data_IF_726857499513
#
_entry.id   IF_726857499513
#
_cell.length_a   1.000
_cell.length_b   1.000
_cell.length_c   1.000
_cell.angle_alpha   90.00
_cell.angle_beta   90.00
_cell.angle_gamma   90.00
#
_symmetry.space_group_name_H-M   'P 1'
#
loop_
_entity.id
_entity.type
_entity.pdbx_description
1 polymer ?
#
# COMPACT_ATOMS: atom_id res chain seq x y z
N UNK A 1 61.47 14.08 -0.88
CA UNK A 1 60.57 13.36 -0.17
C UNK A 1 60.41 12.19 -0.73
N UNK A 2 60.51 10.77 0.41
CA UNK A 2 60.66 9.69 0.30
C UNK A 2 59.88 8.85 0.06
N UNK A 3 59.87 8.08 -1.21
CA UNK A 3 58.50 7.39 -1.77
C UNK A 3 57.82 6.71 -1.00
N UNK A 4 58.03 6.42 0.21
CA UNK A 4 57.29 5.65 1.40
C UNK A 4 56.62 6.58 2.17
N UNK A 5 56.44 8.06 2.32
CA UNK A 5 55.73 8.89 2.59
C UNK A 5 54.21 9.47 1.96
N UNK A 6 54.87 9.60 0.32
CA UNK A 6 53.82 9.66 -0.43
C UNK A 6 52.77 8.18 -0.51
N UNK A 7 53.15 6.85 -0.46
CA UNK A 7 52.76 5.99 -0.28
C UNK A 7 51.61 5.68 1.07
N UNK A 8 52.04 5.94 2.36
CA UNK A 8 51.49 5.96 2.99
C UNK A 8 50.15 7.31 3.15
N UNK A 9 50.56 8.52 2.84
CA UNK A 9 49.62 9.78 2.29
C UNK A 9 48.17 8.99 1.55
N UNK A 10 48.51 9.03 0.55
CA UNK A 10 47.90 7.90 -0.84
C UNK A 10 46.57 6.64 0.06
N UNK A 11 47.34 6.24 1.04
CA UNK A 11 46.28 5.19 1.45
C UNK A 11 45.30 5.76 2.96
N UNK A 12 46.12 6.62 3.53
CA UNK A 12 45.63 7.57 4.49
C UNK A 12 44.25 8.37 4.18
N UNK A 13 44.23 8.65 2.76
CA UNK A 13 43.23 9.54 1.89
C UNK A 13 41.74 8.91 1.28
N UNK A 14 42.81 7.41 0.92
CA UNK A 14 41.60 6.36 0.03
C UNK A 14 40.48 6.01 1.19
N UNK A 15 40.73 5.37 2.50
CA UNK A 15 40.22 5.28 3.78
C UNK A 15 38.86 6.50 3.96
N UNK A 16 38.90 7.57 3.71
CA UNK A 16 38.27 8.43 3.99
C UNK A 16 37.01 8.68 3.06
N UNK A 17 36.76 7.72 1.40
CA UNK A 17 36.14 7.84 0.70
C UNK A 17 34.85 6.70 0.93
N UNK A 18 35.06 5.84 1.39
CA UNK A 18 34.43 5.09 1.66
C UNK A 18 33.62 4.52 2.99
N UNK A 19 32.75 5.87 3.31
CA UNK A 19 32.18 5.72 4.24
C UNK A 19 30.60 5.30 3.66
N UNK A 20 30.01 4.27 3.88
CA UNK A 20 29.61 3.25 3.12
C UNK A 20 28.01 4.43 2.80
N UNK A 21 27.46 4.99 1.58
CA UNK A 21 26.31 5.93 1.45
C UNK A 21 24.78 4.98 2.34
N UNK A 22 24.99 3.47 2.73
CA UNK A 22 24.14 3.16 3.38
C UNK A 22 23.88 4.27 4.90
N UNK A 23 25.20 4.62 5.43
CA UNK A 23 25.34 5.53 6.75
C UNK A 23 24.83 6.52 6.52
N UNK A 24 24.81 7.30 5.78
CA UNK A 24 24.12 8.39 5.38
C UNK A 24 22.76 8.47 4.66
N UNK A 25 22.31 7.41 4.56
CA UNK A 25 20.76 6.98 4.03
C UNK A 25 20.17 6.59 5.62
N UNK A 26 20.87 6.00 6.29
CA UNK A 26 20.36 6.07 7.95
C UNK A 26 20.12 7.13 8.52
N UNK A 27 20.97 8.19 8.09
CA UNK A 27 21.18 9.52 9.31
C UNK A 27 19.47 10.15 8.73
N UNK A 28 19.15 10.25 7.60
CA UNK A 28 17.61 10.82 6.92
C UNK A 28 16.53 10.53 7.24
N UNK A 29 16.51 9.34 7.97
CA UNK A 29 15.46 8.50 8.53
C UNK A 29 14.69 9.93 9.51
N UNK A 30 13.65 10.96 9.18
CA UNK A 30 13.52 11.85 9.95
C UNK A 30 12.37 10.38 11.41
N UNK A 31 13.10 11.11 12.33
CA UNK A 31 12.88 10.37 13.42
C UNK A 31 11.21 10.54 13.97
N UNK A 32 10.43 9.11 14.32
CA UNK A 32 9.17 9.08 14.12
C UNK A 32 8.59 9.86 15.72
N UNK A 33 7.86 10.75 15.76
CA UNK A 33 7.53 11.11 16.93
C UNK A 33 6.78 9.79 17.53
N UNK A 34 8.20 9.80 19.04
CA UNK A 34 7.87 8.73 19.85
C UNK A 34 6.48 8.14 20.67
N UNK A 35 5.16 8.92 20.04
CA UNK A 35 4.08 8.70 20.53
C UNK A 35 3.08 7.97 20.28
N UNK A 36 2.65 6.92 20.59
CA UNK A 36 1.67 6.01 20.40
C UNK A 36 0.02 6.62 20.21
N UNK A 37 -1.03 5.85 19.76
CA UNK A 37 -2.54 6.32 20.04
C UNK A 37 -2.75 5.46 19.59
N UNK A 38 -4.13 5.55 20.09
CA UNK A 38 -5.44 4.09 19.85
C UNK A 38 -6.36 4.90 18.58
N UNK A 39 -6.91 4.17 17.62
CA UNK A 39 -8.41 4.46 16.86
C UNK A 39 -8.92 3.20 17.03
N UNK A 40 -10.29 3.63 18.05
CA UNK A 40 -10.92 2.84 18.32
C UNK A 40 -12.08 2.10 16.98
N UNK A 41 -12.15 1.00 17.70
CA UNK A 41 -13.12 0.46 16.66
C UNK A 41 -13.99 0.66 15.65
N UNK A 42 -14.43 1.14 14.26
CA UNK A 42 -15.30 1.38 13.44
C UNK A 42 -14.50 3.27 13.14
N UNK A 43 -13.77 3.85 13.57
CA UNK A 43 -12.94 5.03 13.75
C UNK A 43 -12.07 5.37 12.61
N UNK A 44 -11.94 6.23 11.84
CA UNK A 44 -10.93 6.82 11.06
C UNK A 44 -10.12 7.61 12.05
N UNK A 45 -8.62 7.80 11.98
CA UNK A 45 -7.10 8.11 12.16
C UNK A 45 -7.77 9.22 12.26
N UNK A 46 -8.39 10.27 11.11
CA UNK A 46 -8.54 11.90 11.11
C UNK A 46 -10.43 12.00 11.53
N UNK A 47 -11.14 11.09 11.71
CA UNK A 47 -12.10 11.23 11.75
C UNK A 47 -13.08 11.46 9.98
N UNK A 48 -12.34 11.55 9.25
CA UNK A 48 -12.52 11.51 7.68
C UNK A 48 -12.86 9.91 6.93
N UNK A 49 -13.67 9.33 7.37
CA UNK A 49 -13.76 8.08 6.42
C UNK A 49 -13.89 8.23 4.87
N UNK A 50 -12.86 7.56 3.87
CA UNK A 50 -13.09 7.61 2.90
C UNK A 50 -14.13 6.67 2.18
N UNK A 51 -14.98 7.27 1.46
CA UNK A 51 -16.30 6.66 0.68
C UNK A 51 -16.07 6.72 -0.66
N UNK A 52 -16.03 5.04 -1.28
CA UNK A 52 -14.98 4.82 -2.14
C UNK A 52 -16.50 4.44 -3.60
N UNK A 53 -16.12 4.75 -4.08
CA UNK A 53 -17.25 3.63 -5.79
C UNK A 53 -17.54 2.42 -5.59
N UNK A 54 -18.56 1.86 -5.06
CA UNK A 54 -19.49 0.62 -5.29
C UNK A 54 -19.74 0.47 -3.41
N UNK A 55 -19.73 1.39 -2.91
CA UNK A 55 -19.96 1.90 -1.28
C UNK A 55 -19.36 0.94 -0.32
N UNK A 56 -18.06 1.06 -0.27
CA UNK A 56 -16.86 0.81 0.37
C UNK A 56 -16.41 1.99 1.18
N UNK A 57 -16.19 1.77 2.43
CA UNK A 57 -15.65 2.98 3.53
C UNK A 57 -14.36 2.37 3.81
N UNK A 58 -13.57 3.27 3.76
CA UNK A 58 -11.99 3.30 4.00
C UNK A 58 -11.79 3.97 5.45
N UNK A 59 -11.21 3.26 6.59
CA UNK A 59 -10.71 3.52 7.70
C UNK A 59 -9.75 3.78 8.21
N UNK A 60 -8.68 4.86 7.88
CA UNK A 60 -7.26 4.80 7.98
C UNK A 60 -7.07 4.43 9.27
N UNK A 61 -6.52 3.62 9.64
CA UNK A 61 -5.66 2.94 10.86
C UNK A 61 -4.31 3.70 11.09
N UNK A 62 -3.72 3.69 10.15
CA UNK A 62 -2.19 4.40 10.09
C UNK A 62 -2.25 5.34 9.04
N UNK A 63 -1.74 6.54 9.02
CA UNK A 63 -1.61 6.95 8.16
C UNK A 63 -0.10 7.12 7.58
N UNK A 64 0.03 7.18 6.56
CA UNK A 64 1.45 7.54 5.44
C UNK A 64 2.51 8.43 6.68
N UNK A 65 1.75 9.44 7.03
CA UNK A 65 2.31 11.01 7.61
C UNK A 65 2.94 10.06 9.05
N UNK A 66 2.25 9.47 9.80
CA UNK A 66 2.35 8.53 11.24
C UNK A 66 3.99 7.48 11.35
N UNK A 67 4.05 7.13 9.55
CA UNK A 67 5.53 6.26 9.47
C UNK A 67 6.49 6.86 8.60
N UNK A 68 6.17 8.09 8.28
CA UNK A 68 7.17 9.13 7.55
C UNK A 68 7.24 8.14 5.93
N UNK A 69 6.13 7.42 5.88
CA UNK A 69 6.05 6.47 4.33
C UNK A 69 6.37 5.34 4.32
N UNK A 70 6.43 4.91 5.41
CA UNK A 70 7.07 3.72 5.75
C UNK A 70 5.62 2.10 5.59
N UNK A 71 4.65 3.07 5.91
CA UNK A 71 3.20 2.41 5.97
C UNK A 71 2.15 2.97 5.80
N UNK A 72 0.95 2.66 5.32
CA UNK A 72 -0.63 2.90 5.25
C UNK A 72 -1.43 1.76 6.00
N UNK A 73 -2.07 2.20 6.94
CA UNK A 73 -3.13 1.12 7.12
C UNK A 73 -4.34 1.43 7.02
N UNK A 74 -5.48 0.78 6.65
CA UNK A 74 -6.88 0.93 6.49
C UNK A 74 -7.88 -0.30 7.02
N UNK A 75 -8.73 -0.06 7.20
CA UNK A 75 -9.72 -1.09 7.05
C UNK A 75 -10.92 -0.71 6.27
N UNK A 76 -11.06 -1.64 5.41
CA UNK A 76 -12.06 -1.55 4.33
C UNK A 76 -13.43 -2.38 4.74
N UNK A 77 -14.46 -1.45 4.81
CA UNK A 77 -16.14 -1.90 5.31
C UNK A 77 -16.78 -1.85 3.51
N UNK A 78 -17.11 -2.99 3.22
CA UNK A 78 -17.70 -3.63 2.06
C UNK A 78 -18.97 -4.15 2.44
N UNK A 79 -20.00 -3.71 1.54
CA UNK A 79 -21.71 -4.06 1.16
C UNK A 79 -22.07 -4.90 0.36
N UNK A 80 -21.78 -4.44 -1.02
CA UNK A 80 -21.74 -5.07 -2.13
C UNK A 80 -20.46 -6.08 -2.48
N UNK A 81 -21.25 -7.10 -3.31
CA UNK A 81 -19.73 -8.15 -3.73
C UNK A 81 -19.22 -7.59 -5.04
N UNK A 82 -17.79 -8.00 -5.25
CA UNK A 82 -16.69 -7.52 -6.23
C UNK A 82 -15.84 -7.08 -5.32
N UNK A 83 -15.23 -6.05 -5.82
CA UNK A 83 -14.03 -5.42 -6.05
C UNK A 83 -12.98 -5.24 -6.70
N UNK A 84 -11.54 -4.31 -6.71
CA UNK A 84 -11.38 -3.43 -7.97
C UNK A 84 -10.90 -4.39 -8.82
N UNK A 85 -10.66 -3.78 -9.79
CA UNK A 85 -10.17 -4.26 -10.84
C UNK A 85 -8.54 -4.81 -10.78
N UNK A 86 -8.30 -5.72 -11.95
CA UNK A 86 -7.03 -6.75 -11.77
C UNK A 86 -6.26 -5.79 -11.76
N UNK A 87 -4.94 -5.90 -10.91
CA UNK A 87 -3.86 -4.08 -10.93
C UNK A 87 -2.50 -4.95 -10.17
N UNK A 88 -1.61 -4.34 -10.74
CA UNK A 88 -0.49 -4.48 -9.45
C UNK A 88 -0.23 -2.77 -9.14
N UNK A 89 0.96 -3.20 -8.12
CA UNK A 89 1.22 -2.10 -7.63
C UNK A 89 3.08 -2.00 -8.03
N UNK A 90 3.84 -0.86 -8.29
CA UNK A 90 5.05 -0.64 -8.54
C UNK A 90 6.21 -0.92 -7.94
N UNK A 91 5.83 -0.30 -6.46
CA UNK A 91 6.91 -0.31 -5.46
C UNK A 91 6.30 -0.92 -4.00
N UNK A 92 5.03 -1.07 -3.70
CA UNK A 92 4.04 -1.33 -2.84
C UNK A 92 4.02 -3.06 -2.71
N UNK A 93 3.81 -3.49 -1.84
CA UNK A 93 3.43 -4.42 -1.27
C UNK A 93 2.08 -4.27 -0.53
N UNK A 94 1.27 -5.45 -0.99
CA UNK A 94 0.05 -5.25 -0.37
C UNK A 94 -0.30 -6.81 0.91
N UNK A 95 -1.24 -6.26 1.70
CA UNK A 95 -1.49 -7.79 2.41
C UNK A 95 -3.11 -7.28 2.80
N UNK A 96 -3.62 -8.36 2.78
CA UNK A 96 -4.77 -8.12 3.34
C UNK A 96 -4.93 -9.50 4.58
N UNK A 97 -5.88 -8.89 5.46
CA UNK A 97 -5.87 -9.86 6.41
C UNK A 97 -7.76 -9.40 7.12
N UNK A 98 -8.62 -10.59 6.81
CA UNK A 98 -9.62 -10.66 6.63
C UNK A 98 -10.48 -10.82 8.02
N UNK A 99 -11.16 -9.50 8.15
CA UNK A 99 -12.18 -9.31 9.59
C UNK A 99 -13.08 -10.02 10.05
N UNK A 100 -13.66 -9.88 8.67
CA UNK A 100 -15.09 -10.71 8.99
C UNK A 100 -15.57 -10.84 7.52
N UNK A 101 -16.78 -11.45 7.19
CA UNK A 101 -17.02 -11.83 5.93
C UNK A 101 -16.34 -13.08 5.03
N UNK A 102 -16.40 -12.91 3.92
CA UNK A 102 -15.62 -14.03 2.76
C UNK A 102 -14.73 -13.29 1.46
N UNK A 103 -13.96 -13.58 1.09
CA UNK A 103 -13.50 -13.22 0.06
C UNK A 103 -12.74 -14.14 -1.08
N UNK A 104 -12.72 -13.66 -2.33
CA UNK A 104 -11.33 -14.47 -3.15
C UNK A 104 -10.71 -13.54 -3.65
N UNK A 105 -9.38 -14.00 -3.06
CA UNK A 105 -8.29 -12.91 -3.94
C UNK A 105 -7.49 -13.83 -4.32
N UNK A 106 -6.98 -13.09 -5.39
CA UNK A 106 -6.11 -13.62 -6.66
C UNK A 106 -5.17 -12.84 -6.37
N UNK A 107 -3.77 -13.30 -6.33
CA UNK A 107 -2.19 -13.06 -6.77
C UNK A 107 -1.58 -14.21 -7.85
N UNK A 108 -1.00 -13.35 -8.58
CA UNK A 108 -0.43 -14.36 -10.01
C UNK A 108 -1.56 -14.76 -10.40
N UNK A 109 -1.49 -16.15 -10.34
CA UNK A 109 -2.21 -17.29 -11.04
C UNK A 109 -3.40 -18.47 -9.80
N UNK A 110 -2.61 -17.84 -8.62
CA UNK A 110 -2.93 -18.11 -7.32
C UNK A 110 -4.33 -17.55 -6.66
N UNK A 111 -5.65 -18.67 -6.83
CA UNK A 111 -6.49 -18.08 -6.12
C UNK A 111 -6.75 -18.19 -4.61
N UNK A 112 -7.10 -17.70 -3.86
CA UNK A 112 -7.34 -17.72 -2.34
C UNK A 112 -8.97 -17.37 -1.83
N UNK A 113 -9.59 -18.46 -1.41
CA UNK A 113 -11.00 -18.35 -1.11
C UNK A 113 -10.49 -17.87 0.83
N UNK A 114 -10.84 -16.84 1.30
CA UNK A 114 -10.25 -16.27 2.86
C UNK A 114 -11.43 -15.84 3.53
N UNK A 115 -11.69 -15.95 4.28
CA UNK A 115 -12.43 -16.03 6.04
C UNK A 115 -11.73 -15.41 6.99
N UNK A 116 -12.91 -14.70 8.11
CA UNK A 116 -12.22 -14.02 8.87
C UNK A 116 -10.86 -14.96 9.53
N UNK A 117 -10.06 -14.16 9.95
CA UNK A 117 -8.69 -14.35 10.48
C UNK A 117 -7.44 -15.14 9.40
N UNK A 118 -7.89 -15.59 8.37
CA UNK A 118 -7.31 -15.99 7.18
C UNK A 118 -6.56 -14.11 6.40
N UNK A 119 -5.42 -15.02 5.82
CA UNK A 119 -4.44 -13.69 5.73
C UNK A 119 -3.75 -13.95 4.19
N UNK A 120 -3.92 -13.09 3.29
CA UNK A 120 -2.55 -12.98 2.32
C UNK A 120 -2.11 -12.14 1.82
N UNK A 121 -1.23 -12.65 1.23
CA UNK A 121 0.43 -11.55 0.85
C UNK A 121 0.26 -11.32 -0.79
N UNK A 122 0.39 -10.11 -1.21
CA UNK A 122 0.70 -9.85 -2.83
C UNK A 122 1.91 -8.89 -2.51
N UNK A 123 2.90 -9.80 -2.82
CA UNK A 123 3.74 -8.48 -3.44
C UNK A 123 4.14 -7.56 -5.08
N UNK A 124 4.63 -6.80 -4.50
CA UNK A 124 4.96 -5.42 -5.16
C UNK A 124 5.21 -6.31 -7.23
N UNK A 125 4.53 -5.52 -7.84
CA UNK A 125 4.79 -6.21 -9.51
C UNK A 125 4.42 -7.57 -9.89
N UNK A 126 3.45 -8.40 -8.66
CA UNK A 126 1.96 -9.28 -9.24
C UNK A 126 0.98 -8.82 -9.35
N UNK A 127 0.37 -9.02 -10.31
CA UNK A 127 -1.41 -8.97 -10.40
C UNK A 127 -1.99 -9.17 -9.95
N UNK A 128 -2.96 -8.79 -8.87
CA UNK A 128 -4.02 -9.28 -7.39
C UNK A 128 -5.06 -8.37 -8.12
N UNK A 129 -6.08 -9.23 -6.91
CA UNK A 129 -7.32 -8.51 -6.64
C UNK A 129 -7.92 -9.11 -5.60
N UNK A 130 -8.86 -8.57 -5.40
CA UNK A 130 -9.88 -9.17 -4.33
C UNK A 130 -11.46 -8.91 -4.62
N UNK A 131 -12.33 -9.80 -4.56
CA UNK A 131 -13.96 -9.54 -4.38
C UNK A 131 -14.60 -9.98 -3.13
N UNK A 132 -15.26 -9.22 -2.34
CA UNK A 132 -15.77 -9.72 -1.57
C UNK A 132 -17.08 -11.09 -2.43
N UNK A 133 -17.26 -11.79 -1.48
CA UNK A 133 -18.20 -12.85 -1.86
C UNK A 133 -19.05 -13.26 -0.64
N UNK A 134 -20.93 -13.53 -1.19
CA UNK A 134 -21.42 -13.71 -0.17
C UNK A 134 -22.64 -12.19 0.63
N UNK A 135 -23.58 -12.93 1.02
CA UNK A 135 -24.56 -11.69 1.82
C UNK A 135 -23.59 -10.69 2.76
N UNK A 136 -24.22 -10.04 2.95
CA UNK A 136 -23.85 -8.95 4.38
C UNK A 136 -22.92 -8.20 4.30
N UNK A 137 -22.25 -7.58 5.51
CA UNK A 137 -21.26 -6.67 5.58
C UNK A 137 -19.53 -7.60 5.28
N UNK A 138 -18.57 -7.21 4.85
CA UNK A 138 -17.31 -8.03 5.40
C UNK A 138 -16.55 -6.72 5.46
N UNK A 139 -15.16 -6.99 6.13
CA UNK A 139 -13.58 -6.65 6.14
C UNK A 139 -12.67 -6.50 5.96
N UNK A 140 -11.77 -6.01 5.57
CA UNK A 140 -10.60 -6.51 5.72
C UNK A 140 -9.85 -5.18 6.32
N UNK A 141 -8.76 -5.77 6.39
CA UNK A 141 -7.36 -5.18 7.10
C UNK A 141 -6.57 -4.56 5.92
N UNK A 142 -6.20 -3.58 5.57
CA UNK A 142 -4.96 -3.79 4.69
C UNK A 142 -4.28 -2.62 4.65
N UNK A 143 -3.08 -2.91 3.93
CA UNK A 143 -1.71 -2.66 4.33
C UNK A 143 -0.68 -2.36 3.03
N UNK A 144 -0.83 -1.34 3.30
CA UNK A 144 0.52 -1.09 2.34
C UNK A 144 2.04 -0.74 2.73
N UNK A 145 2.67 -1.42 2.23
CA UNK A 145 4.54 -1.32 2.39
C UNK A 145 5.52 -1.52 1.07
N UNK A 146 6.28 -0.07 1.05
CA UNK A 146 5.72 1.22 1.45
C UNK A 146 4.70 1.62 1.31
N UNK A 147 4.08 2.80 2.20
CA UNK A 147 2.98 3.41 1.85
C UNK A 147 3.23 3.88 0.20
N UNK A 148 3.65 4.65 -0.25
CA UNK A 148 4.04 5.03 -1.48
C UNK A 148 3.03 6.12 -1.32
N UNK A 149 2.06 6.45 -2.34
CA UNK A 149 0.96 7.41 -2.51
C UNK A 149 -0.20 6.64 -2.56
N UNK A 150 -0.57 5.55 -2.22
CA UNK A 150 -2.26 4.92 -2.08
C UNK A 150 -3.40 5.48 -1.08
N UNK A 151 -2.73 6.47 -0.14
CA UNK A 151 -3.43 7.25 1.01
C UNK A 151 -3.93 8.66 0.39
N UNK A 152 -3.24 8.95 -0.39
CA UNK A 152 -3.48 10.47 -1.62
C UNK A 152 -4.47 10.13 -2.78
N UNK A 153 -4.04 8.55 -3.44
CA UNK A 153 -4.97 8.10 -4.26
C UNK A 153 -6.61 7.64 -3.92
N UNK A 154 -6.63 7.07 -2.93
CA UNK A 154 -7.89 6.82 -2.24
C UNK A 154 -8.59 8.17 -1.68
N UNK A 155 -7.65 9.04 -1.24
CA UNK A 155 -8.46 10.32 -0.47
C UNK A 155 -9.05 11.16 -1.75
N UNK A 156 -8.35 11.24 -3.32
CA UNK A 156 -8.45 11.96 -4.61
C UNK A 156 -9.71 11.43 -5.28
N UNK A 157 -10.24 10.00 -5.12
CA UNK A 157 -11.15 9.14 -5.23
C UNK A 157 -12.14 9.42 -4.57
N UNK A 158 -12.26 9.52 -3.53
CA UNK A 158 -13.14 9.56 -2.61
C UNK A 158 -13.83 11.16 -2.26
N UNK A 159 -12.77 11.88 -3.50
CA UNK A 159 -13.56 13.23 -3.49
C UNK A 159 -13.91 13.53 -5.09
N UNK A 160 -13.87 12.56 -5.52
CA UNK A 160 -14.67 12.33 -6.87
C UNK A 160 -13.56 13.10 -7.96
N UNK A 161 -12.48 12.64 -7.61
CA UNK A 161 -11.48 13.72 -8.90
C UNK A 161 -11.32 12.40 -10.21
N UNK A 162 -11.36 10.93 -9.92
CA UNK A 162 -11.68 10.56 -11.26
C UNK A 162 -12.82 10.31 -11.91
N UNK A 163 -14.02 10.51 -11.80
CA UNK A 163 -15.58 10.20 -12.00
C UNK A 163 -15.49 11.02 -13.41
N UNK A 164 -15.01 12.10 -13.65
CA UNK A 164 -14.99 12.08 -14.94
C UNK A 164 -13.63 11.99 -16.02
N UNK A 165 -12.39 11.19 -15.44
CA UNK A 165 -11.50 10.77 -16.33
C UNK A 165 -11.89 9.83 -17.45
N UNK A 166 -11.55 10.50 -18.84
CA UNK A 166 -10.86 9.28 -20.05
C UNK A 166 -10.56 8.14 -19.05
N UNK A 167 -10.20 7.34 -19.81
CA UNK A 167 -9.35 6.11 -19.55
C UNK A 167 -8.04 6.30 -19.61
N UNK A 168 -7.71 7.27 -20.70
CA UNK A 168 -5.93 7.66 -21.03
C UNK A 168 -6.08 8.45 -19.81
N UNK A 169 -6.42 9.13 -18.77
CA UNK A 169 -6.16 10.44 -17.63
C UNK A 169 -6.35 9.10 -16.86
N UNK A 170 -7.15 8.13 -16.77
CA UNK A 170 -7.53 7.32 -15.49
C UNK A 170 -6.02 6.34 -15.41
N UNK A 171 -5.38 6.29 -16.66
CA UNK A 171 -4.09 5.11 -16.61
C UNK A 171 -3.09 6.08 -16.31
N UNK A 172 -2.80 7.58 -16.51
CA UNK A 172 -1.65 8.06 -16.24
C UNK A 172 -2.49 8.75 -14.65
N UNK A 173 -3.07 8.63 -14.10
CA UNK A 173 -3.51 8.85 -12.36
C UNK A 173 -2.84 7.60 -11.72
N UNK A 174 -3.65 6.61 -12.29
CA UNK A 174 -2.98 5.05 -11.63
C UNK A 174 -1.44 5.41 -11.89
N UNK A 175 -0.69 5.09 -12.55
CA UNK A 175 0.98 5.09 -12.89
C UNK A 175 1.27 6.52 -11.91
N UNK A 176 0.75 7.84 -11.68
CA UNK A 176 1.35 8.82 -11.08
C UNK A 176 1.02 8.20 -9.21
N UNK A 177 0.02 7.04 -9.13
CA UNK A 177 0.03 6.46 -7.86
C UNK A 177 0.65 5.16 -7.70
N UNK A 178 1.60 5.36 -8.18
CA UNK A 178 2.27 3.62 -8.67
C UNK A 178 1.61 2.35 -8.51
N UNK A 179 0.21 2.26 -9.69
CA UNK A 179 -0.90 1.23 -9.68
C UNK A 179 -0.80 1.44 -11.38
N UNK A 180 -0.79 0.24 -11.57
CA UNK A 180 -1.33 -0.12 -13.39
C UNK A 180 -2.10 -1.24 -13.27
N UNK A 181 -3.24 -1.21 -13.92
CA UNK A 181 -4.38 -1.60 -14.12
C UNK A 181 -4.02 -2.81 -15.30
N UNK A 182 -4.35 -4.18 -14.85
CA UNK A 182 -4.10 -5.22 -16.18
C UNK A 182 -5.00 -6.07 -16.39
N UNK A 183 -6.50 -5.90 -15.61
CA UNK A 183 -7.27 -6.86 -16.39
C UNK A 183 -8.84 -6.14 -15.52
N UNK A 184 -9.97 -6.65 -16.34
CA UNK A 184 -11.17 -6.13 -15.07
C UNK A 184 -11.00 -6.75 -13.73
N UNK A 185 -12.46 -6.40 -13.18
CA UNK A 185 -12.49 -6.94 -11.54
C UNK A 185 -12.55 -8.31 -11.81
N UNK A 186 -12.32 -9.36 -10.48
CA UNK A 186 -12.70 -10.61 -10.49
C UNK A 186 -13.79 -10.62 -10.34
N UNK A 187 -14.53 -11.36 -11.07
CA UNK A 187 -16.19 -11.04 -10.77
C UNK A 187 -16.29 -12.45 -9.44
N UNK A 188 -17.38 -12.33 -8.93
CA UNK A 188 -17.51 -13.45 -8.47
C UNK A 188 -17.56 -14.84 -9.24
N UNK A 189 -16.05 -15.26 -8.98
CA UNK A 189 -15.41 -16.54 -9.19
C UNK A 189 -16.65 -17.84 -8.61
N UNK A 190 -17.71 -17.97 -9.69
CA UNK A 190 -18.99 -19.48 -8.92
C UNK A 190 -17.98 -20.38 -8.84
N UNK A 191 -17.98 -21.22 -7.58
CA UNK A 191 -17.21 -22.06 -6.77
C UNK A 191 -17.89 -22.93 -7.99
#
# INVERSE_FOLDING_TARGET
MKRQTFLKTCSAAAALVTAPLELLARSIRKYRDGSGFMVGAGKDRFEKPLSLLQGDTFYTKISRQDTNGDLYVYESTRLKEGGPSHHLHFDQDEWWYVLSGEFTIKVGEKIYHAKAGDSVFGPRKVPHSFAKVGDGEAKLLMIFQPAGKMEECFRKISEGVTKNMTEEERVKFNAEHGVKQVGPPIGTLKR
#
